data_IF_599749468504
#
_entry.id   IF_599749468504
#
_cell.length_a   1.000
_cell.length_b   1.000
_cell.length_c   1.000
_cell.angle_alpha   90.00
_cell.angle_beta   90.00
_cell.angle_gamma   90.00
#
_symmetry.space_group_name_H-M   'P 1'
#
loop_
_entity.id
_entity.type
_entity.pdbx_description
1 polymer ?
#
# COMPACT_ATOMS: atom_id res chain seq x y z
N UNK A 1 -14.83 23.23 6.03
CA UNK A 1 -14.45 22.29 7.33
C UNK A 1 -13.54 21.23 7.15
N UNK A 2 -12.78 20.55 8.27
CA UNK A 2 -11.71 19.22 8.03
C UNK A 2 -12.93 17.86 8.68
N UNK A 3 -12.42 16.97 8.54
CA UNK A 3 -13.11 15.55 9.13
C UNK A 3 -12.69 15.50 10.73
N UNK A 4 -13.43 15.40 11.24
CA UNK A 4 -14.02 15.66 12.64
C UNK A 4 -12.96 14.08 13.10
N UNK A 5 -12.80 13.29 12.51
CA UNK A 5 -11.73 12.49 12.84
C UNK A 5 -10.42 11.75 11.89
N UNK A 6 -9.89 11.21 11.79
CA UNK A 6 -8.90 10.41 10.97
C UNK A 6 -9.36 9.11 9.88
N UNK A 7 -9.61 9.71 9.09
CA UNK A 7 -10.65 8.06 8.07
C UNK A 7 -9.60 7.52 7.26
N UNK A 8 -8.42 7.86 7.06
CA UNK A 8 -7.76 7.26 5.76
C UNK A 8 -6.09 7.67 6.20
N UNK A 9 -4.86 6.95 5.51
CA UNK A 9 -3.67 7.01 5.91
C UNK A 9 -3.40 8.27 5.11
N UNK A 10 -4.04 9.13 4.40
CA UNK A 10 -3.54 10.49 4.09
C UNK A 10 -3.59 11.72 5.49
N UNK A 11 -4.50 10.72 6.53
CA UNK A 11 -4.54 11.45 7.89
C UNK A 11 -3.55 10.91 8.55
N UNK A 12 -2.59 10.15 8.47
CA UNK A 12 -1.47 8.94 9.42
C UNK A 12 -1.38 10.08 10.09
N UNK A 13 -0.85 10.07 11.29
CA UNK A 13 -0.44 10.88 12.86
C UNK A 13 -1.21 11.82 13.06
N UNK A 14 -2.14 12.38 12.50
CA UNK A 14 -2.83 13.50 13.06
C UNK A 14 -4.04 13.64 13.83
N UNK A 15 -3.31 13.53 15.02
CA UNK A 15 -4.49 12.61 16.33
C UNK A 15 -5.30 13.93 17.49
N UNK A 16 -5.16 15.26 17.13
CA UNK A 16 -5.26 16.73 17.04
C UNK A 16 -6.62 16.75 16.71
N UNK A 17 -7.96 15.79 15.65
CA UNK A 17 -9.09 15.79 15.82
C UNK A 17 -9.95 15.86 16.13
N UNK A 18 -11.04 17.25 16.33
CA UNK A 18 -12.04 16.90 16.84
C UNK A 18 -12.84 17.83 16.24
N UNK A 19 -13.71 18.49 17.30
CA UNK A 19 -15.16 19.15 17.04
C UNK A 19 -15.11 20.56 17.46
N UNK A 20 -15.91 21.43 17.21
CA UNK A 20 -16.24 22.24 18.08
C UNK A 20 -17.48 22.75 18.08
N UNK A 21 -17.70 23.29 19.43
CA UNK A 21 -19.10 23.39 19.92
C UNK A 21 -19.23 24.71 19.93
N UNK A 22 -20.19 25.58 19.28
CA UNK A 22 -20.60 26.81 19.36
C UNK A 22 -21.98 26.77 20.10
N UNK A 23 -21.71 27.37 21.33
CA UNK A 23 -23.11 27.98 22.06
C UNK A 23 -23.31 29.71 21.93
N UNK A 24 -24.51 29.58 22.02
CA UNK A 24 -24.64 31.29 21.76
C UNK A 24 -24.15 32.03 22.97
N UNK A 25 -23.38 33.43 22.88
CA UNK A 25 -23.20 33.57 24.07
C UNK A 25 -21.87 33.17 24.87
N UNK A 26 -21.42 31.95 24.42
CA UNK A 26 -20.19 31.40 24.68
C UNK A 26 -19.06 31.43 23.91
N UNK A 27 -17.82 31.22 24.50
CA UNK A 27 -16.81 30.52 23.47
C UNK A 27 -16.74 29.65 23.26
N UNK A 28 -16.13 29.51 21.90
CA UNK A 28 -16.41 28.09 21.57
C UNK A 28 -14.97 27.30 22.20
N UNK A 29 -15.42 26.00 21.84
CA UNK A 29 -14.86 25.01 22.86
C UNK A 29 -14.69 23.85 21.90
N UNK A 30 -12.90 23.57 21.24
CA UNK A 30 -12.77 22.43 21.08
C UNK A 30 -12.89 20.90 21.72
N UNK A 31 -13.66 19.88 20.88
CA UNK A 31 -13.28 18.67 21.94
C UNK A 31 -12.64 17.51 21.10
N UNK A 32 -11.75 17.07 20.89
CA UNK A 32 -11.17 16.04 20.94
C UNK A 32 -11.87 14.82 20.79
N UNK A 33 -11.76 13.84 20.03
CA UNK A 33 -12.71 12.85 19.99
C UNK A 33 -12.14 11.98 20.79
N UNK A 34 -12.59 11.23 21.87
CA UNK A 34 -11.85 10.05 22.21
C UNK A 34 -12.11 8.65 21.42
N UNK A 35 -10.84 7.92 21.93
CA UNK A 35 -11.04 6.60 20.77
C UNK A 35 -10.81 6.70 19.23
N UNK A 36 -10.19 8.24 18.86
CA UNK A 36 -10.96 7.89 16.80
C UNK A 36 -9.97 7.02 16.43
N UNK A 37 -9.88 6.43 15.37
CA UNK A 37 -9.39 5.93 14.31
C UNK A 37 -7.27 6.37 14.14
N UNK A 38 -7.25 5.41 14.72
CA UNK A 38 -5.44 5.93 14.70
C UNK A 38 -4.81 5.25 13.33
N UNK A 39 -4.48 6.16 12.19
CA UNK A 39 -3.42 4.93 11.01
C UNK A 39 -2.44 5.80 11.26
N UNK A 40 -1.31 4.88 10.48
CA UNK A 40 0.15 4.95 11.09
C UNK A 40 0.69 4.17 9.27
N UNK A 41 1.38 4.95 9.39
CA UNK A 41 2.58 4.70 7.91
C UNK A 41 4.05 4.76 8.39
N UNK A 42 4.47 3.70 8.52
CA UNK A 42 6.22 3.50 9.06
C UNK A 42 7.04 2.64 7.93
N UNK A 43 8.23 2.28 8.06
CA UNK A 43 8.75 1.46 6.96
C UNK A 43 9.18 0.55 8.36
N UNK A 44 9.53 -0.82 7.41
CA UNK A 44 9.71 -2.18 7.86
C UNK A 44 10.73 -2.28 9.00
N UNK A 45 11.90 -1.77 8.27
CA UNK A 45 12.96 -1.34 9.53
C UNK A 45 12.76 -1.07 10.82
N UNK A 46 12.22 0.30 10.75
CA UNK A 46 11.79 1.14 12.03
C UNK A 46 10.69 0.17 12.83
N UNK A 47 9.88 -0.86 12.12
CA UNK A 47 8.49 -1.65 13.13
C UNK A 47 9.60 -2.86 13.82
N UNK A 48 10.48 -3.47 13.12
CA UNK A 48 11.35 -4.68 13.18
C UNK A 48 12.41 -4.41 14.73
N UNK A 49 12.96 -2.77 14.31
CA UNK A 49 13.69 -2.04 15.79
C UNK A 49 13.03 -2.02 16.94
N UNK A 50 11.79 -1.68 16.69
CA UNK A 50 11.14 -1.20 17.37
C UNK A 50 9.91 -1.17 17.73
N UNK A 51 8.65 -2.30 17.52
CA UNK A 51 7.62 -3.01 17.20
C UNK A 51 6.95 -2.54 18.63
N UNK A 52 6.89 -2.23 19.90
CA UNK A 52 6.43 -1.76 20.90
C UNK A 52 5.91 -0.62 20.81
N UNK A 53 7.14 0.20 20.81
CA UNK A 53 6.59 1.84 21.18
C UNK A 53 5.97 2.43 19.74
N UNK A 54 5.63 1.72 18.17
CA UNK A 54 5.39 2.09 16.95
C UNK A 54 4.00 1.49 16.98
N UNK A 55 3.43 0.30 17.07
CA UNK A 55 2.42 -0.38 16.69
C UNK A 55 1.26 -0.30 17.91
N UNK A 56 0.40 0.75 17.87
CA UNK A 56 -0.49 0.82 18.61
C UNK A 56 -1.72 0.19 18.97
N UNK A 57 -2.20 -0.11 19.77
CA UNK A 57 -3.19 -1.53 19.79
C UNK A 57 -4.53 -0.46 18.87
N UNK A 58 -5.59 -1.04 18.25
CA UNK A 58 -6.57 -0.88 17.35
C UNK A 58 -5.92 0.05 16.10
N UNK A 59 -5.06 0.30 15.86
CA UNK A 59 -4.41 1.45 15.22
C UNK A 59 -4.82 0.54 13.71
N UNK A 60 -4.92 1.16 12.32
CA UNK A 60 -4.63 0.79 11.11
C UNK A 60 -3.45 1.26 10.95
N UNK A 61 -2.17 -0.05 10.50
CA UNK A 61 -0.76 0.26 10.07
C UNK A 61 -0.82 0.18 8.44
N UNK A 62 0.31 1.23 7.67
CA UNK A 62 0.77 0.69 6.48
C UNK A 62 1.94 0.93 6.99
N UNK A 63 2.72 -0.36 6.30
CA UNK A 63 4.41 -0.36 6.42
C UNK A 63 4.97 -0.27 5.32
N UNK A 64 6.00 0.58 4.64
CA UNK A 64 6.54 0.38 3.59
C UNK A 64 7.74 -0.61 3.68
N UNK A 65 8.03 -1.42 2.78
CA UNK A 65 9.51 -2.71 2.88
C UNK A 65 10.22 -1.78 2.27
N UNK A 66 10.86 -1.20 3.23
CA UNK A 66 12.42 -0.82 2.34
C UNK A 66 13.54 -1.61 2.68
N UNK A 67 13.37 -3.23 3.37
CA UNK A 67 13.96 -3.81 2.85
C UNK A 67 13.64 -4.73 2.33
N UNK A 68 14.52 -5.60 1.55
CA UNK A 68 14.00 -7.36 0.36
C UNK A 68 13.72 -8.26 1.74
N UNK A 69 12.51 -8.99 1.49
CA UNK A 69 11.83 -9.80 2.26
C UNK A 69 10.94 -10.37 1.04
N UNK A 70 11.09 -11.60 1.56
CA UNK A 70 9.82 -12.70 0.94
C UNK A 70 8.55 -12.50 1.02
N UNK A 71 7.90 -13.45 0.18
CA UNK A 71 6.33 -12.92 0.16
C UNK A 71 6.23 -14.21 1.20
N UNK A 72 7.00 -15.09 2.09
CA UNK A 72 6.64 -15.95 3.03
C UNK A 72 7.03 -15.11 4.29
N UNK A 73 8.25 -13.72 4.49
CA UNK A 73 8.64 -13.68 5.72
C UNK A 73 7.40 -12.69 5.80
N UNK A 74 7.08 -12.07 4.60
CA UNK A 74 5.94 -10.74 4.88
C UNK A 74 4.45 -10.87 5.24
N UNK A 75 4.28 -12.48 5.14
CA UNK A 75 2.77 -13.08 5.53
C UNK A 75 3.46 -13.47 7.22
N UNK A 76 4.22 -13.94 7.41
CA UNK A 76 4.62 -13.86 8.65
C UNK A 76 4.81 -13.11 9.77
N UNK A 77 5.45 -11.78 9.51
CA UNK A 77 5.25 -10.90 10.19
C UNK A 77 4.31 -9.82 10.38
N UNK A 78 2.86 -10.15 9.14
CA UNK A 78 1.54 -9.80 9.25
C UNK A 78 1.04 -10.32 10.34
N UNK A 79 0.98 -11.74 10.59
CA UNK A 79 0.19 -13.09 10.79
C UNK A 79 0.93 -12.53 12.75
N UNK A 80 2.23 -12.46 12.46
CA UNK A 80 2.51 -12.16 14.27
C UNK A 80 2.33 -10.70 15.01
N UNK A 81 2.51 -10.11 14.36
CA UNK A 81 2.37 -8.46 14.77
C UNK A 81 0.75 -7.85 14.70
N UNK A 82 0.00 -8.73 13.93
CA UNK A 82 -1.45 -7.84 13.81
C UNK A 82 -1.98 -8.44 15.50
N UNK A 83 -1.92 -10.01 15.78
CA UNK A 83 -2.53 -10.37 16.94
C UNK A 83 -1.96 -9.53 17.93
N UNK A 84 -0.65 -9.80 18.33
CA UNK A 84 0.54 -9.42 18.99
C UNK A 84 0.43 -7.86 19.62
N UNK A 85 -0.15 -7.22 18.85
CA UNK A 85 -0.19 -5.70 18.99
C UNK A 85 -1.43 -5.38 19.29
N UNK A 86 -2.59 -6.08 19.02
CA UNK A 86 -3.90 -5.93 18.42
C UNK A 86 -4.33 -4.95 17.38
N UNK A 87 -3.04 -4.81 16.17
CA UNK A 87 -3.45 -3.78 15.31
C UNK A 87 -5.18 -4.49 14.67
N UNK A 88 -5.79 -3.42 14.25
CA UNK A 88 -7.01 -3.32 13.39
C UNK A 88 -6.39 -3.88 11.78
N UNK A 89 -5.49 -3.47 11.34
CA UNK A 89 -5.32 -3.84 10.35
C UNK A 89 -3.66 -3.51 9.91
N UNK A 90 -2.79 -4.28 9.27
CA UNK A 90 -1.65 -4.14 9.21
C UNK A 90 -1.23 -4.37 7.13
N UNK A 91 -1.39 -3.38 6.33
CA UNK A 91 -0.68 -3.72 5.35
C UNK A 91 0.36 -3.44 4.62
N UNK A 92 1.04 -4.44 4.36
CA UNK A 92 2.64 -3.91 3.66
C UNK A 92 2.69 -4.19 1.96
N UNK A 93 3.53 -2.69 1.88
CA UNK A 93 3.57 -1.80 0.17
C UNK A 93 4.82 -2.08 -0.27
N UNK A 94 5.36 -2.34 -0.89
CA UNK A 94 6.60 -2.65 -1.45
C UNK A 94 6.73 -1.02 -2.19
N UNK A 95 7.74 -0.17 -1.61
CA UNK A 95 8.51 0.34 -2.14
C UNK A 95 8.99 0.19 -3.33
N UNK A 96 8.11 0.54 -4.44
CA UNK A 96 9.29 0.27 -5.98
C UNK A 96 10.52 1.18 -5.83
N UNK A 97 11.71 0.45 -5.39
CA UNK A 97 12.99 1.00 -5.29
C UNK A 97 12.69 1.44 -7.02
N UNK A 98 12.58 2.89 -6.99
CA UNK A 98 13.24 3.04 -8.63
C UNK A 98 14.65 2.48 -8.88
N UNK A 99 13.65 1.28 -9.79
CA UNK A 99 15.25 0.72 -10.36
C UNK A 99 15.81 1.79 -10.85
N UNK A 100 17.20 1.93 -10.43
CA UNK A 100 18.27 2.77 -10.87
C UNK A 100 17.82 3.06 -12.28
N UNK A 101 17.54 4.29 -12.42
CA UNK A 101 17.68 4.60 -13.99
C UNK A 101 19.28 3.55 -14.68
N UNK A 102 19.13 2.38 -15.09
CA UNK A 102 19.97 1.82 -15.71
C UNK A 102 20.29 3.09 -16.60
N UNK A 103 21.85 4.01 -16.81
CA UNK A 103 22.30 4.82 -17.96
C UNK A 103 21.44 4.19 -19.34
N UNK A 104 20.00 4.36 -19.61
CA UNK A 104 19.60 4.00 -20.86
C UNK A 104 19.57 5.83 -21.34
N UNK A 105 20.38 5.45 -23.13
CA UNK A 105 20.87 6.83 -23.20
C UNK A 105 19.25 7.43 -23.39
N UNK A 106 19.30 8.78 -23.51
CA UNK A 106 18.14 9.49 -23.63
C UNK A 106 16.87 9.19 -25.37
N UNK A 107 16.46 8.10 -25.56
CA UNK A 107 16.10 7.98 -26.49
C UNK A 107 15.09 6.35 -26.55
N UNK A 108 14.81 5.57 -25.98
CA UNK A 108 14.84 4.22 -26.09
C UNK A 108 13.72 3.96 -24.70
N UNK A 109 12.75 4.46 -24.54
CA UNK A 109 11.59 4.14 -23.45
C UNK A 109 10.62 3.57 -24.92
N UNK A 110 11.30 2.36 -25.04
CA UNK A 110 9.54 1.55 -26.14
C UNK A 110 8.55 1.15 -25.26
N UNK A 111 8.06 1.52 -24.51
CA UNK A 111 6.47 1.24 -24.38
C UNK A 111 6.69 0.19 -24.86
N UNK A 112 6.44 -1.33 -24.62
CA UNK A 112 5.73 -2.24 -25.26
C UNK A 112 4.13 -1.90 -25.52
N UNK A 113 3.55 -1.84 -26.12
CA UNK A 113 1.95 -1.77 -26.47
C UNK A 113 1.27 -2.89 -25.94
N UNK A 114 0.46 -2.69 -25.33
CA UNK A 114 -0.52 -4.03 -24.94
C UNK A 114 -0.57 -5.09 -25.64
N UNK A 115 -0.55 -4.94 -27.27
CA UNK A 115 -0.38 -6.21 -27.90
C UNK A 115 0.49 -6.91 -27.85
N UNK A 116 1.79 -5.90 -27.85
CA UNK A 116 3.47 -6.63 -27.61
C UNK A 116 3.42 -7.57 -26.85
N UNK A 117 3.01 -7.36 -25.24
CA UNK A 117 3.00 -7.94 -24.48
C UNK A 117 2.11 -9.16 -24.69
N UNK A 118 1.20 -8.90 -25.25
CA UNK A 118 -0.04 -10.38 -25.37
C UNK A 118 0.43 -11.36 -26.43
N UNK A 119 1.16 -10.29 -27.44
CA UNK A 119 1.58 -11.36 -28.74
C UNK A 119 2.94 -12.50 -28.10
N UNK A 120 3.60 -11.35 -27.50
CA UNK A 120 4.55 -12.55 -26.85
C UNK A 120 4.10 -13.58 -25.83
N UNK A 121 3.38 -12.92 -25.16
CA UNK A 121 2.57 -14.18 -24.21
C UNK A 121 2.33 -15.09 -24.57
N UNK A 122 1.05 -14.97 -25.98
CA UNK A 122 0.70 -16.07 -26.31
C UNK A 122 1.92 -16.80 -27.60
N UNK A 123 2.76 -15.99 -27.98
CA UNK A 123 3.91 -17.02 -28.61
C UNK A 123 4.63 -17.89 -27.80
N UNK A 124 5.05 -17.58 -26.07
CA UNK A 124 5.46 -18.60 -25.09
C UNK A 124 4.82 -19.52 -24.71
N UNK A 125 3.63 -19.48 -24.85
CA UNK A 125 2.52 -20.74 -24.29
C UNK A 125 3.41 -22.15 -24.75
N UNK A 126 3.51 -22.87 -24.07
CA UNK A 126 4.11 -24.47 -24.41
C UNK A 126 2.55 -25.35 -23.89
N UNK A 127 1.85 -25.41 -25.39
CA UNK A 127 0.54 -26.13 -24.84
C UNK A 127 0.18 -27.11 -25.83
N UNK A 128 0.04 -28.77 -25.31
CA UNK A 128 -0.01 -29.63 -26.25
C UNK A 128 -1.54 -29.74 -27.31
N UNK A 129 -2.75 -29.14 -26.47
CA UNK A 129 -3.56 -28.97 -27.16
C UNK A 129 -4.10 -27.04 -28.10
N UNK A 130 -3.31 -26.67 -28.03
CA UNK A 130 -3.04 -25.18 -29.02
C UNK A 130 -1.87 -24.71 -29.70
N UNK A 131 -2.59 -24.82 -30.63
CA UNK A 131 -1.43 -24.20 -31.73
C UNK A 131 -1.21 -22.34 -31.50
N UNK A 132 -0.15 -22.13 -31.24
CA UNK A 132 0.02 -20.32 -30.66
C UNK A 132 -0.44 -19.61 -31.99
N UNK A 133 0.13 -20.19 -33.17
CA UNK A 133 -0.52 -19.30 -34.41
C UNK A 133 -1.94 -19.37 -34.85
N UNK A 134 -2.77 -20.25 -34.03
CA UNK A 134 -4.51 -19.99 -34.27
C UNK A 134 -4.86 -19.17 -33.36
N UNK A 135 -3.94 -19.46 -32.13
CA UNK A 135 -4.65 -18.14 -30.95
C UNK A 135 -4.27 -16.48 -31.41
N UNK A 136 -3.23 -16.45 -32.32
CA UNK A 136 -2.75 -15.14 -32.32
C UNK A 136 -3.41 -14.55 -33.23
N UNK A 137 -3.54 -15.85 -34.57
CA UNK A 137 -5.10 -15.33 -35.68
C UNK A 137 -6.40 -14.68 -34.82
N UNK A 138 -6.58 -15.31 -33.77
CA UNK A 138 -7.95 -15.03 -32.74
C UNK A 138 -8.18 -13.99 -32.61
N UNK A 139 -6.42 -13.65 -31.79
CA UNK A 139 -6.68 -12.39 -31.66
C UNK A 139 -6.51 -11.34 -31.89
N UNK A 140 -6.01 -11.34 -33.25
CA UNK A 140 -5.89 -10.44 -34.28
C UNK A 140 -6.93 -10.08 -34.82
N UNK A 141 -8.52 -10.65 -34.69
CA UNK A 141 -9.51 -11.07 -35.79
C UNK A 141 -10.57 -10.33 -34.38
N UNK A 142 -10.21 -10.31 -33.60
CA UNK A 142 -11.05 -9.60 -32.41
C UNK A 142 -11.03 -8.09 -32.01
#
# INVERSE_FOLDING_TARGET
MGNAFPHNYADAGDDARGMMILEWGQDPVFKSWPKQPVFRVYKLSDVLENPEGLLLPRASVRVHLDIDISYEEANYIKETLIPKHQLREMALIPIKLEQHQLDLAPGELKFESVDQIITDQISNIESQFYDNKMLLEIYRNL
#
